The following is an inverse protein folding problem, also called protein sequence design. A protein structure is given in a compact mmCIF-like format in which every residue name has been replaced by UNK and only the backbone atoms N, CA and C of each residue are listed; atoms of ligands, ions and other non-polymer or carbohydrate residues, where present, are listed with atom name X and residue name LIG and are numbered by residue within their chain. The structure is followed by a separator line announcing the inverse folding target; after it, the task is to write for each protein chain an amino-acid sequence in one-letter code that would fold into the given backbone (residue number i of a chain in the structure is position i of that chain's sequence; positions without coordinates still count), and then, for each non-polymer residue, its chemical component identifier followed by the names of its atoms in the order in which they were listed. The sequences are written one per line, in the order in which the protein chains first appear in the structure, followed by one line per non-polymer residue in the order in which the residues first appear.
data_IF_122360683811
#
_entry.id   IF_122360683811
#
_cell.length_a   1.000
_cell.length_b   1.000
_cell.length_c   1.000
_cell.angle_alpha   90.00
_cell.angle_beta   90.00
_cell.angle_gamma   90.00
#
_symmetry.space_group_name_H-M   'P 1'
#
loop_
_entity.id
_entity.type
_entity.pdbx_description
1 polymer ?
#
# COMPACT_ATOMS: atom_id res chain seq x y z
N UNK A 1 4.10 18.06 -10.27
CA UNK A 1 3.63 18.40 -11.80
C UNK A 1 3.07 19.12 -11.38
N UNK A 2 3.17 20.02 -12.99
CA UNK A 2 2.44 21.68 -13.18
C UNK A 2 2.20 21.43 -14.61
N UNK A 3 1.00 21.79 -14.38
CA UNK A 3 0.34 22.00 -16.19
C UNK A 3 -0.02 23.04 -16.38
N UNK A 4 0.51 23.53 -17.82
CA UNK A 4 0.44 25.21 -17.82
C UNK A 4 -0.32 25.13 -19.19
N UNK A 5 -1.24 25.72 -19.27
CA UNK A 5 -1.88 26.35 -20.54
C UNK A 5 -1.57 27.93 -21.29
N UNK A 6 -1.04 28.34 -21.72
CA UNK A 6 -0.78 29.70 -22.27
C UNK A 6 -0.28 30.63 -21.39
N UNK A 7 0.83 30.10 -20.91
CA UNK A 7 1.57 30.90 -20.06
C UNK A 7 1.02 30.73 -18.45
N UNK A 8 -0.53 30.27 -17.91
CA UNK A 8 -0.87 30.25 -16.94
C UNK A 8 -1.24 29.12 -16.39
N UNK A 9 -1.08 28.67 -14.76
CA UNK A 9 -0.59 26.95 -14.47
C UNK A 9 -2.56 26.87 -14.45
N UNK A 10 -2.67 25.84 -14.69
CA UNK A 10 -4.17 25.23 -14.49
C UNK A 10 -4.14 24.22 -13.84
N UNK A 11 -3.21 23.68 -13.30
CA UNK A 11 -3.34 22.45 -12.24
C UNK A 11 -1.93 22.08 -12.00
N UNK A 12 -1.64 21.77 -9.96
CA UNK A 12 -0.56 21.65 -9.48
C UNK A 12 -1.02 20.36 -8.66
N UNK A 13 -0.87 19.08 -9.25
CA UNK A 13 -0.11 17.64 -8.31
C UNK A 13 1.18 17.73 -7.95
N UNK A 14 1.09 17.29 -6.26
CA UNK A 14 1.98 17.00 -6.18
C UNK A 14 2.12 15.51 -5.27
N UNK A 15 3.01 14.61 -5.50
CA UNK A 15 2.94 13.51 -5.05
C UNK A 15 4.44 13.37 -4.09
N UNK A 16 4.12 12.65 -3.46
CA UNK A 16 5.20 12.02 -1.91
C UNK A 16 6.12 10.85 -3.03
N UNK A 17 7.39 11.01 -2.99
CA UNK A 17 8.26 10.34 -3.75
C UNK A 17 9.23 9.74 -2.64
N UNK A 18 9.20 8.10 -2.77
CA UNK A 18 10.06 7.36 -2.06
C UNK A 18 10.80 6.42 -2.78
N UNK A 19 12.28 6.33 -2.42
CA UNK A 19 12.66 5.70 -3.23
C UNK A 19 13.00 4.32 -2.32
N UNK A 20 13.36 3.20 -3.20
CA UNK A 20 13.58 1.65 -2.53
C UNK A 20 13.79 0.57 -3.50
N UNK A 21 14.58 -0.27 -3.16
CA UNK A 21 15.10 -1.48 -3.46
C UNK A 21 15.21 -2.45 -2.87
N UNK A 22 14.16 -3.07 -3.84
CA UNK A 22 13.94 -4.68 -3.12
C UNK A 22 14.90 -5.52 -4.23
N UNK A 23 15.43 -6.41 -3.06
CA UNK A 23 16.54 -7.81 -3.68
C UNK A 23 15.81 -8.98 -3.02
N UNK A 24 15.90 -9.96 -4.12
CA UNK A 24 16.04 -11.07 -3.15
C UNK A 24 17.51 -11.96 -3.88
N UNK A 25 18.37 -12.32 -2.63
CA UNK A 25 19.26 -13.10 -2.13
C UNK A 25 19.03 -14.06 -1.67
N UNK A 26 19.07 -15.65 -2.29
CA UNK A 26 19.10 -16.52 -1.92
C UNK A 26 17.86 -16.59 -1.33
N UNK A 27 17.43 -17.35 -0.27
CA UNK A 27 16.13 -17.71 0.14
C UNK A 27 15.56 -16.26 1.22
N UNK A 28 16.00 -15.19 0.64
CA UNK A 28 15.53 -13.91 1.89
C UNK A 28 15.49 -12.48 1.00
N UNK A 29 14.36 -11.99 1.75
CA UNK A 29 14.14 -10.61 0.68
C UNK A 29 14.85 -9.46 1.40
N UNK A 30 15.58 -8.39 0.84
CA UNK A 30 16.32 -7.60 0.91
C UNK A 30 15.39 -6.31 1.01
N UNK A 31 15.13 -5.15 1.74
CA UNK A 31 14.45 -3.90 1.44
C UNK A 31 15.74 -3.00 1.93
N UNK A 32 16.23 -2.38 0.81
CA UNK A 32 17.11 -1.15 0.96
C UNK A 32 18.19 -1.85 1.58
N UNK A 33 18.74 -2.53 1.31
CA UNK A 33 19.98 -3.92 1.80
C UNK A 33 20.28 -4.29 3.34
N UNK A 34 18.91 -4.07 3.86
CA UNK A 34 18.26 -4.66 4.76
C UNK A 34 17.40 -5.84 4.73
N UNK A 35 17.93 -6.72 5.61
CA UNK A 35 16.66 -8.08 5.36
C UNK A 35 15.58 -7.79 6.01
N UNK A 36 14.65 -8.35 5.63
CA UNK A 36 12.89 -8.05 5.28
C UNK A 36 12.32 -9.26 6.07
N UNK A 37 12.08 -9.64 7.43
CA UNK A 37 11.04 -10.27 7.04
C UNK A 37 9.47 -10.10 7.10
N UNK A 38 8.72 -10.48 6.39
CA UNK A 38 7.49 -10.51 5.91
C UNK A 38 6.72 -10.94 7.06
N UNK A 39 5.66 -10.32 8.31
CA UNK A 39 4.72 -10.57 8.89
C UNK A 39 3.23 -10.24 8.21
N UNK A 40 2.74 -10.54 7.51
CA UNK A 40 1.78 -10.05 6.90
C UNK A 40 0.59 -11.08 6.95
N UNK A 41 -0.67 -10.34 6.69
CA UNK A 41 -2.25 -10.58 6.42
C UNK A 41 -2.50 -10.65 5.51
N UNK A 42 -3.68 -11.49 4.65
CA UNK A 42 -4.26 -10.80 3.78
C UNK A 42 -5.83 -9.47 4.11
N UNK A 43 -5.68 -9.01 3.59
CA UNK A 43 -7.31 -7.92 3.48
C UNK A 43 -8.03 -7.91 3.03
N UNK A 44 -9.17 -8.06 3.07
CA UNK A 44 -10.43 -7.62 1.99
C UNK A 44 -10.86 -6.04 2.46
N UNK A 45 -11.29 -5.45 1.24
CA UNK A 45 -11.60 -4.24 1.28
C UNK A 45 -13.23 -4.13 1.79
N UNK A 46 -13.94 -4.49 2.61
CA UNK A 46 -15.44 -4.82 3.32
C UNK A 46 -15.49 -4.70 4.73
N UNK A 47 -16.91 -4.20 4.81
CA UNK A 47 -17.15 -3.44 6.41
C UNK A 47 -18.72 -4.85 6.67
N UNK A 48 -18.71 -4.99 7.81
CA UNK A 48 -20.03 -6.12 8.29
C UNK A 48 -21.37 -5.48 8.00
N UNK A 49 -21.32 -3.98 8.02
CA UNK A 49 -22.85 -2.80 8.27
C UNK A 49 -22.93 -2.70 6.81
N UNK A 50 -21.47 -1.88 5.96
CA UNK A 50 -21.71 -1.04 4.82
C UNK A 50 -21.39 -1.96 3.36
N UNK A 51 -20.84 -3.19 3.78
CA UNK A 51 -20.20 -4.12 3.17
C UNK A 51 -19.07 -3.01 2.15
N UNK A 52 -19.12 -3.34 0.71
CA UNK A 52 -17.82 -2.48 0.27
C UNK A 52 -17.70 -0.92 0.21
N UNK A 53 -18.41 -0.38 0.59
CA UNK A 53 -18.39 0.79 1.50
C UNK A 53 -17.96 1.35 2.83
N UNK A 54 -16.44 0.59 2.35
CA UNK A 54 -16.09 0.80 3.85
C UNK A 54 -15.78 2.44 4.32
N UNK A 55 -16.43 2.29 5.69
CA UNK A 55 -15.89 3.73 6.21
C UNK A 55 -14.32 3.97 6.45
N UNK A 56 -13.61 5.79 6.75
CA UNK A 56 -12.24 5.74 7.23
C UNK A 56 -12.08 4.98 8.13
N UNK A 57 -12.89 5.13 9.31
CA UNK A 57 -12.36 5.02 10.62
C UNK A 57 -11.90 3.31 10.48
N UNK A 58 -12.77 2.40 9.64
CA UNK A 58 -12.45 1.00 9.92
C UNK A 58 -10.95 0.55 9.12
N UNK A 59 -10.34 1.39 8.48
CA UNK A 59 -9.24 1.69 8.15
C UNK A 59 -8.22 1.49 8.94
N UNK A 60 -8.32 2.99 9.69
CA UNK A 60 -7.39 2.98 11.02
C UNK A 60 -7.90 2.68 12.01
N UNK A 61 -9.03 1.63 12.33
CA UNK A 61 -8.85 0.57 13.23
C UNK A 61 -8.20 -0.65 12.89
N UNK A 62 -8.40 -1.47 11.74
CA UNK A 62 -7.53 -2.06 11.20
C UNK A 62 -6.10 -1.70 11.52
N UNK A 63 -5.20 -1.16 10.82
CA UNK A 63 -4.03 -0.60 10.82
C UNK A 63 -3.49 -0.45 12.47
N UNK A 64 -4.64 -0.05 13.31
CA UNK A 64 -4.12 -0.08 14.62
C UNK A 64 -3.95 -1.53 14.90
N UNK A 65 -5.01 -2.20 14.77
CA UNK A 65 -4.92 -3.99 15.58
C UNK A 65 -3.55 -4.30 15.04
N UNK A 66 -3.14 -4.04 13.43
CA UNK A 66 -1.96 -4.93 13.03
C UNK A 66 -0.69 -4.08 13.76
N UNK A 67 -1.17 -3.31 13.94
CA UNK A 67 0.73 -2.51 14.38
C UNK A 67 0.79 -3.22 16.16
N UNK A 68 -0.41 -3.23 16.71
CA UNK A 68 -0.50 -4.36 18.12
C UNK A 68 0.10 -5.12 18.00
N UNK A 69 -0.38 -5.96 17.16
CA UNK A 69 -0.14 -7.35 17.18
C UNK A 69 1.14 -7.61 15.96
N UNK A 70 2.50 -6.66 15.87
CA UNK A 70 3.33 -6.42 15.06
C UNK A 70 3.20 -7.30 14.04
N UNK A 71 2.19 -6.90 13.22
CA UNK A 71 2.04 -7.04 11.50
C UNK A 71 2.76 -5.73 11.02
N UNK A 72 3.72 -6.03 10.12
CA UNK A 72 4.49 -5.12 8.93
C UNK A 72 3.96 -5.57 7.87
N UNK A 73 3.01 -6.22 7.07
CA UNK A 73 2.81 -6.51 5.84
C UNK A 73 1.14 -7.01 5.43
N UNK A 74 0.99 -6.07 4.74
CA UNK A 74 -0.52 -6.18 4.20
C UNK A 74 -0.80 -6.60 2.41
N UNK A 75 -1.74 -7.67 2.37
CA UNK A 75 -1.80 -8.15 1.01
C UNK A 75 -3.27 -7.66 0.63
N UNK A 76 -3.65 -6.61 -0.32
CA UNK A 76 -5.00 -6.51 -0.61
C UNK A 76 -5.23 -7.71 -1.24
N UNK A 77 -6.64 -8.33 -0.90
CA UNK A 77 -7.25 -9.61 -1.64
C UNK A 77 -8.07 -9.14 -1.92
N UNK A 78 -8.62 -9.61 -3.30
CA UNK A 78 -7.58 -9.85 -4.20
C UNK A 78 -7.75 -8.85 -5.62
N UNK A 79 -8.03 -7.26 -4.93
CA UNK A 79 -8.34 -6.26 -5.77
C UNK A 79 -7.52 -5.05 -5.36
N UNK A 80 -7.30 -3.90 -5.77
CA UNK A 80 -6.87 -3.15 -4.92
C UNK A 80 -7.71 -2.33 -4.35
N UNK A 81 -7.17 -1.70 -3.09
CA UNK A 81 -8.14 -0.97 -2.22
C UNK A 81 -8.28 0.45 -2.42
N UNK A 82 -8.99 1.34 -1.72
CA UNK A 82 -9.00 2.49 -1.70
C UNK A 82 -7.96 3.56 -1.71
N UNK A 83 -7.95 4.70 -2.32
CA UNK A 83 -6.18 5.07 -2.64
C UNK A 83 -5.91 5.39 -0.96
N UNK A 84 -6.74 6.13 -0.22
CA UNK A 84 -6.37 6.80 1.04
C UNK A 84 -6.38 5.05 2.03
N UNK A 85 -6.69 4.03 1.98
CA UNK A 85 -5.70 2.75 2.47
C UNK A 85 -4.37 3.18 2.31
N UNK A 86 -4.06 3.00 1.18
CA UNK A 86 -2.78 2.97 0.85
C UNK A 86 -1.88 3.90 1.43
N UNK A 87 -1.92 5.48 1.73
CA UNK A 87 -1.99 6.65 2.04
C UNK A 87 -1.71 6.12 3.58
N UNK A 88 -2.46 5.62 4.45
CA UNK A 88 -2.81 5.19 5.74
C UNK A 88 -1.89 4.13 6.28
N UNK A 89 -1.20 3.50 5.03
CA UNK A 89 -0.51 2.29 5.07
C UNK A 89 1.32 2.68 5.02
N UNK A 90 1.23 3.69 4.34
CA UNK A 90 2.24 4.48 4.11
C UNK A 90 2.57 5.09 4.98
N UNK A 91 1.81 6.19 6.13
CA UNK A 91 1.94 6.63 7.42
C UNK A 91 1.95 5.75 8.42
N UNK A 92 1.65 4.41 8.72
CA UNK A 92 1.99 3.71 9.59
C UNK A 92 3.00 2.51 9.27
N UNK A 93 3.52 2.93 8.39
CA UNK A 93 4.91 2.10 7.71
C UNK A 93 4.89 0.32 7.41
N UNK A 94 3.20 0.36 6.50
CA UNK A 94 3.25 -1.00 6.38
C UNK A 94 3.97 -1.52 4.97
N UNK A 95 4.14 -2.39 4.66
CA UNK A 95 4.56 -3.24 3.49
C UNK A 95 2.87 -3.54 2.75
N UNK A 96 3.00 -2.93 1.50
CA UNK A 96 1.47 -3.65 0.94
C UNK A 96 1.75 -4.41 -0.15
N UNK A 97 1.81 -5.59 -0.63
CA UNK A 97 1.70 -6.29 -1.45
C UNK A 97 0.02 -6.28 -2.13
N UNK A 98 -0.24 -5.80 -3.26
CA UNK A 98 -1.20 -5.26 -4.55
C UNK A 98 -1.26 -6.31 -5.34
N UNK A 99 -2.45 -7.31 -5.45
CA UNK A 99 -2.56 -7.86 -6.14
C UNK A 99 -2.97 -6.93 -7.79
N UNK A 100 -2.35 -6.97 -8.60
CA UNK A 100 -2.56 -6.28 -9.88
C UNK A 100 -3.27 -7.33 -10.93
N UNK A 101 -4.36 -7.48 -11.30
CA UNK A 101 -4.78 -8.32 -12.66
C UNK A 101 -4.05 -8.04 -13.74
N UNK A 102 -2.98 -8.44 -13.86
CA UNK A 102 -2.45 -8.47 -15.37
C UNK A 102 -2.11 -9.87 -15.50
N UNK A 103 -2.66 -10.22 -17.02
CA UNK A 103 -2.23 -11.81 -17.45
C UNK A 103 -1.46 -12.75 -17.21
N UNK A 104 0.09 -11.79 -16.88
CA UNK A 104 0.72 -12.96 -16.55
C UNK A 104 0.97 -12.29 -14.64
N UNK A 105 0.61 -13.39 -13.94
CA UNK A 105 0.54 -13.37 -12.51
C UNK A 105 1.27 -12.65 -11.64
N UNK A 106 1.82 -11.32 -11.61
CA UNK A 106 2.65 -10.12 -11.52
C UNK A 106 2.25 -9.68 -9.86
N UNK A 107 2.84 -9.97 -8.82
CA UNK A 107 2.74 -9.66 -7.33
C UNK A 107 3.84 -8.12 -7.33
N UNK A 108 3.33 -7.14 -7.11
CA UNK A 108 3.77 -5.98 -6.84
C UNK A 108 4.33 -5.72 -5.97
N UNK A 109 5.35 -5.18 -4.78
CA UNK A 109 5.16 -5.18 -3.63
C UNK A 109 5.54 -3.80 -3.64
N UNK A 110 4.91 -2.82 -3.17
CA UNK A 110 4.52 -1.23 -2.88
C UNK A 110 4.37 -1.01 -1.58
N UNK A 111 5.44 -0.08 -1.65
CA UNK A 111 5.64 0.87 -0.35
C UNK A 111 5.25 2.06 -0.96
N UNK A 112 3.86 2.57 -0.80
CA UNK A 112 3.35 4.15 -1.33
C UNK A 112 3.81 4.99 -0.95
#
# INVERSE_FOLDING_TARGET
MTIELDGKIICVKTYKVGFKKVEIKGEKIYYNGMPLMIKGVNRHDFDCDNGWAVPREIYTQDLDIMKQNNINSIRTSHYPDDPYFYDMCNKYGFYVLTQIILPSSSIVITNV
#
